data_IF_823148270595
#
_entry.id   IF_823148270595
#
_cell.length_a   1.000
_cell.length_b   1.000
_cell.length_c   1.000
_cell.angle_alpha   90.00
_cell.angle_beta   90.00
_cell.angle_gamma   90.00
#
_symmetry.space_group_name_H-M   'P 1'
#
loop_
_entity.id
_entity.type
_entity.pdbx_description
1 polymer ?
#
# COMPACT_ATOMS: atom_id res chain seq x y z
N UNK A 1 1.33 -19.06 5.65
CA UNK A 1 0.48 -19.38 4.71
C UNK A 1 -0.08 -18.01 3.48
N UNK A 2 -0.72 -17.01 3.69
CA UNK A 2 -0.93 -16.25 3.14
C UNK A 2 0.20 -15.41 2.65
N UNK A 3 0.65 -14.55 3.50
CA UNK A 3 2.17 -13.91 3.08
C UNK A 3 3.37 -14.18 2.52
N UNK A 4 3.34 -16.18 3.08
CA UNK A 4 4.36 -16.71 1.97
C UNK A 4 3.78 -16.83 0.73
N UNK A 5 2.99 -17.08 0.16
CA UNK A 5 2.22 -17.21 -0.60
C UNK A 5 1.95 -16.28 -1.90
N UNK A 6 1.95 -15.08 -0.74
CA UNK A 6 1.64 -13.71 -1.63
C UNK A 6 2.94 -13.05 -2.04
N UNK A 7 4.37 -13.62 -1.77
CA UNK A 7 5.89 -13.02 -1.20
C UNK A 7 6.21 -12.35 -3.07
N UNK A 8 5.70 -13.03 -4.33
CA UNK A 8 6.06 -12.72 -5.38
C UNK A 8 4.55 -10.85 -5.82
N UNK A 9 3.53 -10.90 -4.91
CA UNK A 9 2.61 -9.71 -5.23
C UNK A 9 3.29 -8.53 -4.54
N UNK A 10 3.91 -9.02 -3.61
CA UNK A 10 4.63 -8.08 -2.73
C UNK A 10 5.72 -7.55 -2.82
N UNK A 11 6.65 -8.67 -4.03
CA UNK A 11 7.92 -7.85 -4.52
C UNK A 11 7.23 -7.07 -5.84
N UNK A 12 6.55 -7.01 -6.48
CA UNK A 12 5.88 -6.16 -7.56
C UNK A 12 5.33 -5.17 -6.50
N UNK A 13 4.60 -5.14 -5.91
CA UNK A 13 4.42 -3.95 -4.81
C UNK A 13 5.28 -2.89 -4.44
N UNK A 14 6.56 -3.43 -3.97
CA UNK A 14 8.00 -3.26 -3.82
C UNK A 14 8.63 -2.40 -5.32
N UNK A 15 8.32 -3.02 -5.97
CA UNK A 15 9.33 -2.60 -7.35
C UNK A 15 8.20 -1.41 -7.80
N UNK A 16 6.84 -1.43 -7.37
CA UNK A 16 6.08 -0.22 -8.33
C UNK A 16 6.81 0.94 -7.51
N UNK A 17 6.47 0.88 -6.49
CA UNK A 17 7.23 2.08 -5.22
C UNK A 17 8.49 2.61 -5.89
N UNK A 18 9.66 1.92 -6.08
CA UNK A 18 11.01 1.60 -6.79
C UNK A 18 10.98 2.19 -7.87
N UNK A 19 9.66 2.26 -9.07
CA UNK A 19 9.85 3.00 -9.97
C UNK A 19 9.16 4.03 -9.72
N UNK A 20 8.10 4.55 -8.71
CA UNK A 20 7.47 5.60 -8.54
C UNK A 20 7.82 6.79 -7.88
N UNK A 21 8.44 6.29 -6.46
CA UNK A 21 9.14 6.82 -5.42
C UNK A 21 10.33 6.14 -5.16
N UNK A 22 11.83 5.90 -6.19
CA UNK A 22 12.51 5.93 -5.72
C UNK A 22 13.48 5.87 -4.24
N UNK A 23 13.17 7.35 -4.15
CA UNK A 23 13.55 7.83 -2.54
C UNK A 23 13.08 7.33 -1.27
N UNK A 24 11.44 7.29 -1.58
CA UNK A 24 10.80 6.71 -0.31
C UNK A 24 10.79 5.37 -0.16
N UNK A 25 11.56 4.40 -1.44
CA UNK A 25 11.70 3.02 -1.51
C UNK A 25 12.93 2.68 -0.65
N UNK A 26 13.67 3.84 -1.15
CA UNK A 26 15.26 4.01 -0.46
C UNK A 26 15.06 4.10 1.15
N UNK A 27 14.45 4.67 1.43
CA UNK A 27 14.70 5.21 3.10
C UNK A 27 13.52 4.27 3.71
N UNK A 28 12.20 3.90 3.30
CA UNK A 28 11.45 2.54 3.45
C UNK A 28 13.15 1.30 3.73
N UNK A 29 13.57 0.83 3.02
CA UNK A 29 14.31 -0.22 2.58
C UNK A 29 15.58 0.25 3.80
N UNK A 30 16.10 1.01 3.96
CA UNK A 30 16.85 1.56 5.06
C UNK A 30 16.60 1.61 6.31
N UNK A 31 15.48 2.19 7.04
CA UNK A 31 13.91 1.36 7.80
C UNK A 31 14.41 -0.10 8.37
N UNK A 32 13.95 -0.77 7.06
CA UNK A 32 14.35 -2.39 7.67
C UNK A 32 15.16 -2.85 7.58
N UNK A 33 16.13 -2.29 7.28
CA UNK A 33 17.91 -2.46 7.65
C UNK A 33 17.87 -2.24 8.85
N UNK A 34 17.88 -1.25 9.68
CA UNK A 34 18.17 -0.60 10.56
C UNK A 34 17.06 -1.78 11.75
N UNK A 35 16.07 -1.65 11.55
CA UNK A 35 15.29 -2.49 12.42
C UNK A 35 16.13 -4.15 12.92
N UNK A 36 16.48 -4.51 11.44
CA UNK A 36 17.11 -5.55 11.95
C UNK A 36 18.44 -5.60 12.50
N UNK A 37 19.78 -4.83 12.51
CA UNK A 37 20.56 -4.47 12.86
C UNK A 37 20.33 -3.53 14.53
N UNK A 38 19.11 -3.49 15.34
CA UNK A 38 18.84 -3.32 16.32
C UNK A 38 18.91 -4.17 17.23
N UNK A 39 19.41 -4.70 18.51
CA UNK A 39 19.47 -5.49 18.97
C UNK A 39 18.86 -5.72 20.30
N UNK A 40 18.25 -4.01 20.00
CA UNK A 40 17.10 -3.76 21.76
C UNK A 40 15.69 -5.03 20.80
N UNK A 41 15.54 -4.81 20.11
CA UNK A 41 14.01 -5.68 18.84
C UNK A 41 14.19 -6.75 18.48
N UNK A 42 15.42 -7.63 19.42
CA UNK A 42 15.84 -9.05 17.96
C UNK A 42 15.00 -9.97 18.31
N UNK A 43 13.97 -10.33 19.15
CA UNK A 43 12.47 -11.23 19.37
C UNK A 43 12.15 -11.09 17.89
N UNK A 44 11.92 -9.43 17.60
CA UNK A 44 10.95 -9.35 16.18
C UNK A 44 11.63 -9.19 15.08
N UNK A 45 13.24 -9.62 14.80
CA UNK A 45 13.80 -10.05 13.43
C UNK A 45 13.30 -10.80 12.40
N UNK A 46 12.75 -11.99 13.25
CA UNK A 46 12.03 -13.04 12.30
C UNK A 46 10.94 -12.30 11.95
N UNK A 47 9.86 -11.77 12.51
CA UNK A 47 9.12 -11.66 12.29
C UNK A 47 9.43 -10.27 10.86
N UNK A 48 9.75 -9.52 11.04
CA UNK A 48 10.45 -8.01 10.22
C UNK A 48 11.16 -9.20 8.69
N UNK A 49 11.86 -10.15 9.17
CA UNK A 49 12.73 -10.83 8.06
C UNK A 49 11.38 -11.54 6.82
N UNK A 50 10.53 -12.32 7.87
CA UNK A 50 9.36 -12.88 7.04
C UNK A 50 8.29 -11.99 6.20
N UNK A 51 8.38 -10.83 6.90
CA UNK A 51 7.25 -9.27 6.04
C UNK A 51 7.89 -8.90 5.02
N UNK A 52 7.04 -9.54 3.70
CA UNK A 52 7.64 -9.72 2.16
C UNK A 52 7.27 -8.06 1.27
N UNK A 53 7.56 -7.06 1.92
CA UNK A 53 7.42 -5.66 1.47
C UNK A 53 8.07 -4.61 2.61
N UNK A 54 8.12 -3.28 1.52
CA UNK A 54 8.90 -2.65 2.13
C UNK A 54 7.45 -1.56 3.33
N UNK A 55 6.58 -1.68 2.93
CA UNK A 55 5.11 -0.93 3.39
C UNK A 55 5.18 -1.69 4.73
N UNK A 56 4.44 -0.69 5.57
CA UNK A 56 4.57 -1.01 7.10
C UNK A 56 2.98 -1.88 7.63
N UNK A 57 2.19 -1.78 6.25
CA UNK A 57 0.87 -2.34 7.19
C UNK A 57 0.05 -2.92 5.53
N UNK A 58 -0.69 -3.74 6.03
CA UNK A 58 -1.38 -4.27 4.61
C UNK A 58 -2.48 -4.44 5.24
N UNK A 59 -3.66 -3.89 4.53
CA UNK A 59 -5.30 -4.05 4.69
C UNK A 59 -6.16 -4.70 3.60
N UNK A 60 -6.61 -5.49 4.14
CA UNK A 60 -7.71 -5.71 3.08
C UNK A 60 -9.25 -5.25 2.93
N UNK A 61 -9.66 -4.98 1.95
CA UNK A 61 -11.03 -4.42 1.84
C UNK A 61 -11.39 -5.10 0.80
N UNK A 62 -12.56 -5.53 1.33
CA UNK A 62 -13.33 -6.85 0.71
C UNK A 62 -14.63 -5.85 0.03
N UNK A 63 -15.56 -5.94 -0.97
CA UNK A 63 -16.59 -5.85 -1.33
C UNK A 63 -17.38 -4.40 -0.54
N UNK A 64 -16.93 -3.28 -0.32
CA UNK A 64 -17.23 -2.78 0.60
C UNK A 64 -16.73 -1.12 0.14
N UNK A 65 -17.95 -0.41 0.13
CA UNK A 65 -17.57 1.31 0.11
C UNK A 65 -16.85 1.48 1.02
N UNK A 66 -15.67 2.54 0.38
CA UNK A 66 -14.52 2.82 1.59
C UNK A 66 -14.83 4.62 1.13
N UNK A 67 -15.73 5.05 2.16
CA UNK A 67 -15.97 6.50 2.43
C UNK A 67 -15.00 7.42 2.34
N UNK A 68 -15.15 8.66 1.58
CA UNK A 68 -13.84 9.62 1.52
C UNK A 68 -13.36 9.97 2.46
N UNK A 69 -12.43 9.79 2.73
CA UNK A 69 -11.09 9.81 3.96
C UNK A 69 -10.13 10.64 4.01
N UNK A 70 -8.76 11.06 4.73
CA UNK A 70 -7.88 10.87 4.83
C UNK A 70 -7.25 9.76 5.43
N UNK A 71 -5.63 9.93 5.40
CA UNK A 71 -5.42 8.32 5.98
C UNK A 71 -4.43 9.49 7.86
N UNK A 72 -5.04 9.72 8.56
CA UNK A 72 -4.41 10.97 9.15
C UNK A 72 -3.35 10.56 10.29
N UNK A 73 -2.54 9.31 10.13
CA UNK A 73 -1.64 8.88 10.36
C UNK A 73 -0.48 8.78 9.54
N UNK A 74 -0.29 9.34 8.73
CA UNK A 74 0.99 9.42 7.53
C UNK A 74 1.84 10.52 7.68
N UNK A 75 2.71 10.84 7.48
CA UNK A 75 3.49 12.07 6.84
C UNK A 75 3.58 12.35 5.38
N UNK A 76 3.58 13.35 5.07
CA UNK A 76 2.79 14.18 3.69
C UNK A 76 3.63 13.28 2.62
N UNK A 77 4.97 12.96 2.57
CA UNK A 77 5.73 12.09 2.06
C UNK A 77 5.70 10.68 2.11
N UNK A 78 4.84 10.26 2.88
CA UNK A 78 4.27 8.92 2.54
C UNK A 78 3.36 8.43 1.84
N UNK A 79 3.64 7.46 1.07
CA UNK A 79 2.19 6.49 -0.37
C UNK A 79 1.52 5.92 0.37
N UNK A 80 0.32 5.82 0.00
CA UNK A 80 -0.37 4.37 0.25
C UNK A 80 -0.35 3.70 -1.19
N UNK A 81 -0.25 2.52 -1.10
CA UNK A 81 -0.36 1.39 -2.48
C UNK A 81 -2.04 1.06 -2.39
N UNK A 82 -2.51 1.10 -3.62
CA UNK A 82 -4.06 0.31 -3.29
C UNK A 82 -3.46 -0.27 -4.40
N UNK A 83 -3.81 -1.69 -4.34
CA UNK A 83 -3.75 -2.70 -5.31
C UNK A 83 -5.59 -3.59 -6.05
N UNK A 84 -6.13 -3.28 -6.64
CA UNK A 84 -7.13 -3.67 -7.16
C UNK A 84 -7.19 -5.37 -7.48
N UNK A 85 -7.79 -6.66 -6.60
CA UNK A 85 -8.11 -7.82 -7.40
C UNK A 85 -8.94 -8.61 -6.72
N UNK A 86 -9.14 -9.13 -7.76
CA UNK A 86 -10.39 -10.29 -7.94
C UNK A 86 -11.04 -10.26 -9.30
N UNK A 87 -12.81 -10.57 -9.12
CA UNK A 87 -13.33 -10.81 -10.28
C UNK A 87 -14.41 -9.64 -9.94
N UNK A 88 -14.79 -8.50 -10.46
CA UNK A 88 -15.55 -7.69 -10.40
C UNK A 88 -15.39 -6.40 -11.70
N UNK A 89 -16.92 -5.65 -11.57
CA UNK A 89 -16.47 -4.15 -12.98
C UNK A 89 -17.11 -3.21 -12.08
N UNK A 90 -16.99 -2.32 -12.52
CA UNK A 90 -17.36 -0.81 -12.27
C UNK A 90 -17.18 -0.56 -10.49
N UNK A 91 -15.84 -0.55 -10.47
CA UNK A 91 -15.22 0.02 -9.02
C UNK A 91 -14.77 1.37 -9.68
N UNK A 92 -14.79 2.02 -8.33
CA UNK A 92 -14.37 3.35 -9.21
C UNK A 92 -13.69 4.39 -7.96
N UNK A 93 -12.83 4.68 -8.28
CA UNK A 93 -11.55 5.03 -7.08
C UNK A 93 -12.12 6.98 -7.52
N UNK A 94 -12.15 7.90 -6.64
CA UNK A 94 -12.16 9.09 -6.27
C UNK A 94 -11.29 10.06 -5.73
N UNK A 95 -10.60 10.68 -6.08
CA UNK A 95 -9.15 11.62 -5.78
C UNK A 95 -10.19 13.37 -6.19
N UNK A 96 -11.24 13.63 -5.07
CA UNK A 96 -11.95 14.76 -5.98
C UNK A 96 -10.90 16.12 -5.44
N UNK A 97 -9.63 16.41 -4.83
CA UNK A 97 -8.79 17.18 -4.75
C UNK A 97 -7.79 17.31 -6.12
N UNK A 98 -8.17 16.62 -7.09
CA UNK A 98 -7.41 16.17 -8.39
C UNK A 98 -8.57 16.35 -9.55
N UNK A 99 -9.54 16.03 -9.09
CA UNK A 99 -10.87 16.04 -9.87
C UNK A 99 -10.97 14.78 -10.99
N UNK A 100 -10.71 13.82 -10.02
CA UNK A 100 -9.82 12.22 -11.03
C UNK A 100 -11.42 11.45 -10.59
N UNK A 101 -12.12 10.60 -11.17
CA UNK A 101 -12.85 9.83 -11.54
C UNK A 101 -12.78 8.61 -11.83
N UNK A 102 -12.30 7.61 -11.46
CA UNK A 102 -11.54 6.64 -12.67
C UNK A 102 -11.85 5.25 -12.29
N UNK A 103 -12.04 4.53 -13.80
CA UNK A 103 -12.63 2.69 -13.36
C UNK A 103 -11.22 2.44 -12.92
N UNK A 104 -11.37 1.59 -11.90
CA UNK A 104 -10.56 1.32 -10.81
C UNK A 104 -10.38 -0.52 -10.90
N UNK A 105 -10.50 -1.33 -12.21
CA UNK A 105 -10.70 -2.44 -12.10
C UNK A 105 -9.52 -3.14 -11.75
N UNK A 106 -9.44 -4.51 -11.49
CA UNK A 106 -8.63 -5.78 -11.32
C UNK A 106 -7.65 -5.59 -12.12
N UNK A 107 -6.52 -5.69 -11.22
CA UNK A 107 -5.08 -5.36 -11.58
C UNK A 107 -4.31 -4.49 -11.60
N UNK A 108 -5.17 -3.15 -11.71
CA UNK A 108 -4.87 -1.45 -11.13
C UNK A 108 -4.46 -1.49 -9.97
N UNK A 109 -3.25 -0.76 -10.23
CA UNK A 109 -2.60 0.10 -8.57
C UNK A 109 -2.62 1.81 -8.77
N UNK A 110 -3.24 2.00 -7.46
CA UNK A 110 -3.09 3.31 -7.43
C UNK A 110 -2.30 3.69 -5.95
N UNK A 111 -1.28 4.49 -6.88
CA UNK A 111 -0.17 4.97 -5.79
C UNK A 111 -0.20 6.77 -5.45
N UNK A 112 -0.57 6.98 -4.00
CA UNK A 112 -0.45 8.30 -3.88
C UNK A 112 -0.35 8.72 -2.26
N UNK A 113 -0.07 9.47 -1.79
CA UNK A 113 -0.40 9.93 -0.61
C UNK A 113 -1.86 10.49 0.45
N UNK A 114 -1.94 9.63 1.05
CA UNK A 114 -3.99 8.95 1.49
C UNK A 114 -3.35 10.71 2.81
N UNK A 115 -2.48 11.16 3.19
CA UNK A 115 -2.56 12.21 3.92
C UNK A 115 -3.25 13.35 2.90
N UNK A 116 -2.81 13.56 1.86
CA UNK A 116 -2.72 15.06 1.12
C UNK A 116 -4.16 15.06 0.68
N UNK A 117 -3.83 13.55 0.09
CA UNK A 117 -5.47 13.22 -1.00
C UNK A 117 -6.09 12.66 -0.32
N UNK A 118 -7.46 13.34 -0.05
CA UNK A 118 -8.95 12.99 0.27
C UNK A 118 -9.18 11.74 -0.97
N UNK A 119 -9.33 10.42 -0.62
CA UNK A 119 -9.89 9.54 -1.52
C UNK A 119 -10.71 8.71 -1.57
N UNK A 120 -11.99 8.01 -1.82
CA UNK A 120 -13.02 6.88 -1.71
C UNK A 120 -12.78 5.89 -2.70
N UNK A 121 -13.50 4.91 -2.10
CA UNK A 121 -13.83 4.14 -3.72
C UNK A 121 -15.25 3.03 -3.38
N UNK A 122 -15.91 3.17 -4.70
CA UNK A 122 -17.17 2.49 -4.34
C UNK A 122 -17.12 0.97 -3.65
N UNK A 123 -18.43 0.50 -3.61
CA UNK A 123 -18.68 -0.71 -3.40
C UNK A 123 -18.67 -1.90 -4.98
N UNK A 124 -18.48 -2.73 -4.53
CA UNK A 124 -18.53 -3.82 -6.01
C UNK A 124 -19.41 -5.11 -5.38
N UNK A 125 -19.89 -5.67 -6.71
CA UNK A 125 -20.48 -6.56 -6.36
C UNK A 125 -19.62 -8.07 -6.86
#
# INVERSE_FOLDING_TARGET
>A
QWLCDSKMSFKLVDALLAAIHPELHRWSSAVRKQLLADEEIMDLHELITGWPTVFTAISVVHNRETHFHRNSKLASQWYNLFLSIGLYTNAILELPALSICACYMPGMVALFSGLLLRHGMSAVE
#
